data_IF_573041498795
#
_entry.id   IF_573041498795
#
_cell.length_a   1.000
_cell.length_b   1.000
_cell.length_c   1.000
_cell.angle_alpha   90.00
_cell.angle_beta   90.00
_cell.angle_gamma   90.00
#
_symmetry.space_group_name_H-M   'P 1'
#
loop_
_entity.id
_entity.type
_entity.pdbx_description
1 polymer ?
#
# COMPACT_ATOMS: atom_id res chain seq x y z
N UNK A 1 8.43 11.59 -25.34
CA UNK A 1 8.10 12.37 -24.22
C UNK A 1 10.22 12.56 -23.52
N UNK A 2 10.58 13.77 -23.37
CA UNK A 2 11.64 14.07 -23.02
C UNK A 2 11.90 15.41 -22.57
N UNK A 3 11.82 16.47 -23.07
CA UNK A 3 11.80 18.01 -23.16
C UNK A 3 11.92 18.21 -21.67
N UNK A 4 10.70 18.30 -21.10
CA UNK A 4 10.72 19.42 -19.52
C UNK A 4 11.18 18.60 -18.81
N UNK A 5 11.62 17.33 -18.39
CA UNK A 5 12.47 16.96 -17.30
C UNK A 5 13.65 17.00 -17.87
N UNK A 6 14.26 17.27 -18.80
CA UNK A 6 15.58 17.41 -19.22
C UNK A 6 15.90 19.06 -19.47
N UNK A 7 14.45 19.84 -19.47
CA UNK A 7 14.30 21.56 -19.09
C UNK A 7 14.57 21.72 -17.96
N UNK A 8 14.09 20.85 -16.83
CA UNK A 8 13.80 21.10 -15.49
C UNK A 8 15.19 20.96 -14.82
N UNK A 9 15.99 19.61 -15.09
CA UNK A 9 17.24 19.33 -14.73
C UNK A 9 18.63 19.98 -15.31
N UNK A 10 18.08 20.86 -16.18
CA UNK A 10 19.31 21.80 -17.02
C UNK A 10 19.22 23.20 -15.52
N UNK A 11 18.48 23.22 -14.72
CA UNK A 11 18.63 24.56 -14.09
C UNK A 11 19.38 24.04 -12.50
N UNK A 12 20.51 25.21 -12.25
CA UNK A 12 20.63 24.36 -10.92
C UNK A 12 19.85 24.25 -9.71
N UNK A 13 19.14 24.80 -9.32
CA UNK A 13 18.01 23.78 -8.77
C UNK A 13 17.66 22.63 -8.82
N UNK A 14 17.17 22.57 -9.76
CA UNK A 14 16.86 21.27 -10.77
C UNK A 14 17.58 20.57 -10.27
N UNK A 15 19.15 20.20 -10.32
CA UNK A 15 19.99 19.54 -10.47
C UNK A 15 20.27 19.27 -8.62
N UNK A 16 20.40 20.71 -8.49
CA UNK A 16 20.28 20.04 -6.36
C UNK A 16 18.98 18.80 -6.15
N UNK A 17 18.00 19.51 -6.32
CA UNK A 17 16.77 18.65 -6.14
C UNK A 17 16.63 17.29 -6.93
N UNK A 18 17.67 17.05 -7.83
CA UNK A 18 17.86 15.78 -8.52
C UNK A 18 19.09 14.76 -7.35
N UNK A 19 19.61 15.59 -6.72
CA UNK A 19 20.82 14.88 -5.83
C UNK A 19 20.14 14.71 -4.37
N UNK A 20 18.86 15.71 -3.88
CA UNK A 20 18.34 15.45 -2.63
C UNK A 20 17.50 14.09 -2.42
N UNK A 21 16.85 13.86 -3.20
CA UNK A 21 15.92 12.89 -3.64
C UNK A 21 16.98 11.61 -3.35
N UNK A 22 18.06 11.56 -3.48
CA UNK A 22 18.76 9.74 -3.36
C UNK A 22 18.95 10.11 -1.99
N UNK A 23 19.06 10.92 -1.05
CA UNK A 23 19.61 10.88 0.36
C UNK A 23 19.12 9.81 1.20
N UNK A 24 17.74 9.39 1.07
CA UNK A 24 16.89 8.26 1.80
C UNK A 24 18.00 7.20 1.25
N UNK A 25 18.27 6.72 0.07
CA UNK A 25 18.56 5.59 -0.68
C UNK A 25 19.98 5.23 -0.07
N UNK A 26 20.71 6.30 -0.19
CA UNK A 26 22.45 6.55 0.63
C UNK A 26 22.49 6.36 1.79
N UNK A 27 21.39 6.78 2.89
CA UNK A 27 21.30 6.54 4.07
C UNK A 27 21.08 5.70 4.21
N UNK A 28 20.15 4.57 3.97
CA UNK A 28 19.70 2.95 3.37
C UNK A 28 20.80 1.82 3.29
N UNK A 29 21.41 2.35 2.00
CA UNK A 29 22.83 1.88 1.45
C UNK A 29 24.04 2.01 2.67
N UNK A 30 24.02 3.32 3.22
CA UNK A 30 25.34 3.34 4.25
C UNK A 30 24.93 2.43 5.91
N UNK A 31 23.62 2.57 6.21
CA UNK A 31 23.37 1.59 7.41
C UNK A 31 23.68 0.18 6.83
N UNK A 32 23.25 -0.42 6.05
CA UNK A 32 23.37 -1.72 5.48
C UNK A 32 24.90 -1.94 5.45
N UNK A 33 26.02 -0.72 4.59
CA UNK A 33 26.85 -1.12 4.74
C UNK A 33 27.37 -1.22 6.10
N UNK A 34 27.35 -0.29 6.60
CA UNK A 34 27.96 -0.58 8.65
C UNK A 34 26.95 -1.83 9.11
N UNK A 35 26.42 -2.22 9.00
CA UNK A 35 25.95 -3.55 9.56
C UNK A 35 26.16 -4.49 9.01
N UNK A 36 26.86 -4.75 7.63
CA UNK A 36 27.72 -5.36 7.33
C UNK A 36 29.08 -5.73 8.02
N UNK A 37 29.36 -4.59 8.17
CA UNK A 37 30.89 -4.48 9.24
C UNK A 37 30.66 -4.94 10.41
N UNK A 38 29.62 -4.63 10.91
CA UNK A 38 29.41 -5.03 12.29
C UNK A 38 28.80 -6.29 12.33
N UNK A 39 28.07 -6.64 11.92
CA UNK A 39 27.90 -8.04 11.65
C UNK A 39 29.15 -9.28 11.40
N UNK A 40 29.68 -8.95 10.18
CA UNK A 40 31.08 -9.63 9.98
C UNK A 40 32.21 -9.63 10.38
N UNK A 41 32.60 -8.67 10.20
CA UNK A 41 33.76 -8.26 11.37
C UNK A 41 33.84 -8.05 13.10
N UNK A 42 33.04 -7.12 13.42
CA UNK A 42 32.61 -7.09 15.09
C UNK A 42 32.23 -8.73 15.66
N UNK A 43 31.28 -9.13 15.26
CA UNK A 43 30.27 -10.02 15.68
C UNK A 43 31.08 -11.53 15.32
N UNK A 44 31.26 -11.76 13.72
CA UNK A 44 31.08 -12.83 12.92
C UNK A 44 33.10 -13.34 13.72
N UNK A 45 33.45 -12.49 13.13
CA UNK A 45 35.55 -12.11 13.37
C UNK A 45 36.03 -12.54 14.42
N UNK A 46 35.90 -11.15 15.34
CA UNK A 46 36.68 -11.01 16.64
C UNK A 46 35.89 -11.66 17.68
N UNK A 47 34.44 -11.87 17.48
CA UNK A 47 33.61 -12.14 18.98
C UNK A 47 33.00 -13.96 18.72
N UNK A 48 33.41 -14.50 17.53
CA UNK A 48 32.74 -15.86 17.29
C UNK A 48 34.10 -16.96 17.85
N UNK A 49 34.32 -17.82 18.68
CA UNK A 49 34.75 -18.54 18.81
C UNK A 49 35.01 -19.67 18.96
N UNK A 50 33.99 -20.46 17.91
CA UNK A 50 33.37 -21.73 17.21
C UNK A 50 33.35 -20.86 16.05
N UNK A 51 34.06 -21.68 15.05
CA UNK A 51 34.79 -21.61 13.68
C UNK A 51 33.51 -21.83 13.13
N UNK A 52 32.67 -23.22 13.12
CA UNK A 52 31.14 -23.91 12.79
C UNK A 52 29.97 -23.08 12.48
N UNK A 53 30.22 -22.67 13.94
CA UNK A 53 28.64 -21.75 14.06
C UNK A 53 29.26 -20.25 13.21
N UNK A 54 30.05 -19.92 13.33
CA UNK A 54 30.17 -18.63 12.86
C UNK A 54 30.25 -18.99 11.02
N UNK A 55 30.47 -20.21 10.25
CA UNK A 55 30.25 -20.97 8.85
C UNK A 55 28.98 -20.80 8.82
N UNK A 56 27.91 -21.34 9.42
CA UNK A 56 26.58 -21.33 9.06
C UNK A 56 25.63 -20.13 9.49
N UNK A 57 26.93 -19.03 10.26
CA UNK A 57 25.71 -17.39 10.56
C UNK A 57 26.26 -16.62 9.35
N UNK A 58 27.52 -16.53 8.70
CA UNK A 58 27.80 -15.88 7.42
C UNK A 58 27.03 -16.46 6.33
N UNK A 59 26.62 -17.88 6.33
CA UNK A 59 25.87 -18.40 5.21
C UNK A 59 24.66 -18.13 5.32
N UNK A 60 24.09 -17.79 5.76
CA UNK A 60 22.71 -17.80 6.17
C UNK A 60 22.63 -15.92 5.74
N UNK A 61 23.64 -15.07 7.02
CA UNK A 61 23.71 -13.77 6.27
C UNK A 61 23.98 -13.32 5.09
N UNK A 62 25.12 -13.75 4.19
CA UNK A 62 25.24 -13.60 2.80
C UNK A 62 23.69 -13.71 2.00
N UNK A 63 23.30 -15.33 2.24
CA UNK A 63 22.11 -15.37 1.11
C UNK A 63 21.14 -14.22 1.93
N UNK A 64 20.44 -14.43 2.57
CA UNK A 64 19.47 -13.32 3.20
C UNK A 64 19.76 -11.97 3.09
N UNK A 65 21.20 -11.56 2.45
CA UNK A 65 21.30 -9.50 2.37
C UNK A 65 21.48 -10.47 0.86
N UNK A 66 21.79 -10.72 0.02
CA UNK A 66 21.68 -10.98 -1.43
C UNK A 66 20.63 -10.35 -1.56
N UNK A 67 19.49 -11.44 -1.49
CA UNK A 67 18.22 -11.27 -1.59
C UNK A 67 17.03 -9.91 -1.47
N UNK A 68 17.77 -9.38 -0.34
CA UNK A 68 17.68 -8.31 0.23
C UNK A 68 18.01 -6.80 -0.59
N UNK A 69 19.06 -6.95 -0.89
CA UNK A 69 19.96 -6.04 -1.99
C UNK A 69 19.50 -6.21 -3.22
N UNK A 70 19.74 -7.53 -3.90
CA UNK A 70 18.73 -7.54 -5.34
C UNK A 70 17.43 -7.27 -5.17
N UNK A 71 16.32 -7.31 -3.77
CA UNK A 71 15.07 -7.21 -4.38
C UNK A 71 15.07 -5.35 -4.49
N UNK A 72 15.99 -4.79 -2.99
CA UNK A 72 15.95 -3.10 -2.92
C UNK A 72 16.57 -2.65 -4.17
N UNK A 73 17.60 -3.45 -5.22
CA UNK A 73 18.07 -2.55 -6.40
C UNK A 73 17.19 -2.49 -7.39
N UNK A 74 16.27 -4.04 -7.58
CA UNK A 74 15.31 -3.76 -8.49
C UNK A 74 14.02 -3.03 -8.35
N UNK A 75 13.54 -2.85 -7.09
CA UNK A 75 13.17 -1.77 -7.21
C UNK A 75 13.38 -0.60 -7.20
N UNK A 76 14.56 0.19 -6.74
CA UNK A 76 14.86 1.46 -7.18
C UNK A 76 15.32 1.33 -8.62
N UNK A 77 16.17 0.41 -9.28
CA UNK A 77 16.13 0.55 -11.19
C UNK A 77 15.08 0.13 -11.90
N UNK A 78 13.99 -0.48 -11.50
CA UNK A 78 13.01 -0.74 -12.47
C UNK A 78 12.15 0.63 -12.91
N UNK A 79 12.31 0.92 -14.15
CA UNK A 79 11.42 2.08 -14.74
C UNK A 79 9.84 1.88 -13.95
N UNK A 80 9.62 3.54 -14.03
CA UNK A 80 7.91 3.37 -13.83
C UNK A 80 7.16 2.65 -15.19
N UNK A 81 8.22 2.51 -16.14
CA UNK A 81 6.81 2.57 -17.46
C UNK A 81 7.28 3.25 -18.32
N UNK A 82 6.55 3.58 -19.72
CA UNK A 82 5.93 4.41 -20.61
C UNK A 82 4.27 4.34 -20.62
N UNK A 83 3.36 5.04 -20.86
CA UNK A 83 1.97 4.60 -21.27
C UNK A 83 2.07 5.06 -22.72
N UNK A 84 1.32 4.20 -23.61
CA UNK A 84 1.68 3.98 -25.22
C UNK A 84 1.20 5.19 -25.74
N UNK A 85 1.20 5.44 -26.79
CA UNK A 85 0.68 7.18 -27.58
C UNK A 85 -0.58 7.16 -27.77
N UNK A 86 -0.72 6.15 -28.03
CA UNK A 86 -2.44 5.74 -28.29
C UNK A 86 -3.24 5.96 -26.99
N UNK A 87 -2.63 6.24 -25.86
CA UNK A 87 -3.77 6.65 -24.69
C UNK A 87 -3.90 8.51 -24.85
N UNK A 88 -2.49 9.06 -25.48
CA UNK A 88 -2.12 10.54 -26.13
C UNK A 88 -3.18 11.16 -26.03
N UNK A 89 -4.12 12.58 -25.77
CA UNK A 89 -5.09 13.00 -26.77
C UNK A 89 -4.28 13.89 -27.38
N UNK A 90 -4.84 13.82 -29.19
CA UNK A 90 -4.04 14.77 -29.91
C UNK A 90 -4.33 16.33 -29.41
N UNK A 91 -3.31 17.04 -29.31
CA UNK A 91 -3.06 18.27 -28.98
C UNK A 91 -3.95 19.74 -29.39
N UNK A 92 -4.71 18.89 -30.64
CA UNK A 92 -6.16 19.61 -31.53
C UNK A 92 -7.12 19.50 -30.35
N UNK A 93 -7.17 17.92 -29.96
CA UNK A 93 -8.58 17.62 -29.14
C UNK A 93 -7.86 18.07 -27.68
N UNK A 94 -7.06 17.85 -27.35
CA UNK A 94 -6.76 18.72 -25.86
C UNK A 94 -7.28 19.96 -26.05
N UNK A 95 -7.09 20.97 -27.17
CA UNK A 95 -7.29 22.19 -27.31
C UNK A 95 -9.35 22.43 -27.11
N UNK A 96 -9.62 21.63 -28.19
CA UNK A 96 -10.96 21.45 -28.04
C UNK A 96 -11.78 21.48 -26.63
N UNK A 97 -11.18 20.35 -25.72
CA UNK A 97 -11.66 20.33 -24.72
C UNK A 97 -11.18 21.50 -23.19
N UNK A 98 -9.92 21.82 -23.86
CA UNK A 98 -9.87 23.24 -22.99
C UNK A 98 -10.80 24.48 -22.63
N UNK A 99 -10.92 24.05 -24.40
CA UNK A 99 -12.01 25.63 -25.02
C UNK A 99 -13.48 24.92 -24.58
N UNK A 100 -14.12 23.50 -24.40
CA UNK A 100 -15.21 23.37 -24.19
C UNK A 100 -16.42 24.10 -23.07
N UNK A 101 -17.15 24.78 -23.71
CA UNK A 101 -17.88 25.55 -22.71
C UNK A 101 -18.86 24.76 -21.53
N UNK A 102 -18.99 23.63 -21.59
CA UNK A 102 -19.30 22.22 -20.69
C UNK A 102 -19.02 21.53 -20.09
N UNK A 103 -19.10 21.32 -18.92
CA UNK A 103 -18.30 19.86 -18.12
C UNK A 103 -18.68 18.54 -19.31
N UNK A 104 -20.39 18.54 -19.54
CA UNK A 104 -20.82 17.43 -20.41
C UNK A 104 -20.24 17.64 -21.76
N UNK A 105 -19.88 18.75 -22.49
CA UNK A 105 -19.26 18.65 -23.89
C UNK A 105 -17.53 17.83 -23.13
N UNK A 106 -16.83 18.06 -22.45
CA UNK A 106 -15.69 17.66 -22.02
C UNK A 106 -15.84 16.17 -21.86
N UNK A 107 -16.87 15.71 -21.03
CA UNK A 107 -16.87 14.49 -20.75
C UNK A 107 -17.41 13.58 -21.93
N UNK A 108 -17.86 14.23 -23.44
CA UNK A 108 -18.44 13.94 -24.52
C UNK A 108 -17.00 13.68 -25.86
N UNK A 109 -16.33 14.72 -25.47
CA UNK A 109 -15.07 14.65 -25.84
C UNK A 109 -13.97 13.02 -25.18
N UNK A 110 -14.24 13.05 -24.10
CA UNK A 110 -13.45 12.47 -23.57
C UNK A 110 -13.48 11.34 -23.51
N UNK A 111 -14.91 10.64 -23.20
CA UNK A 111 -15.70 8.93 -23.77
C UNK A 111 -15.74 9.27 -25.37
N UNK A 112 -15.55 9.94 -26.46
CA UNK A 112 -15.51 9.56 -27.70
C UNK A 112 -13.80 9.23 -28.06
N UNK A 113 -13.18 9.80 -27.47
CA UNK A 113 -11.46 9.46 -27.90
C UNK A 113 -11.58 7.87 -26.85
N UNK A 114 -11.72 8.14 -25.83
CA UNK A 114 -11.75 6.73 -25.23
C UNK A 114 -12.68 5.57 -25.50
N UNK A 115 -13.35 5.80 -26.66
CA UNK A 115 -13.61 4.51 -26.72
C UNK A 115 -13.64 3.31 -26.78
N UNK A 116 -12.36 3.46 -27.79
CA UNK A 116 -11.18 2.17 -28.72
C UNK A 116 -10.16 1.79 -27.28
N UNK A 117 -10.30 2.91 -26.40
CA UNK A 117 -9.48 2.15 -25.00
C UNK A 117 -10.03 0.99 -24.17
N UNK A 118 -9.29 0.07 -23.23
CA UNK A 118 -9.86 -0.52 -22.35
C UNK A 118 -10.13 0.33 -20.85
N UNK A 119 -11.29 1.15 -21.08
CA UNK A 119 -11.69 1.63 -19.84
C UNK A 119 -12.33 1.57 -18.86
N UNK A 120 -12.27 1.02 -18.07
CA UNK A 120 -13.88 0.44 -16.94
C UNK A 120 -13.76 1.77 -15.76
N UNK A 121 -12.60 2.30 -15.27
CA UNK A 121 -12.83 3.21 -14.33
C UNK A 121 -13.51 4.89 -14.84
N UNK A 122 -13.94 5.37 -13.82
CA UNK A 122 -14.48 6.68 -13.82
C UNK A 122 -14.22 7.57 -12.93
N UNK A 123 -14.44 8.64 -12.70
CA UNK A 123 -14.53 9.72 -11.97
C UNK A 123 -15.37 10.01 -11.24
N UNK A 124 -15.82 10.55 -9.67
CA UNK A 124 -17.14 11.26 -9.35
C UNK A 124 -18.10 11.67 -10.09
N UNK A 125 -18.29 12.13 -11.09
CA UNK A 125 -19.36 12.65 -11.89
C UNK A 125 -18.96 12.07 -13.48
N UNK A 126 -18.72 10.42 -13.73
CA UNK A 126 -18.64 9.56 -14.26
C UNK A 126 -18.23 10.03 -15.70
N UNK A 127 -17.49 10.71 -15.72
CA UNK A 127 -16.51 11.38 -17.05
C UNK A 127 -15.18 10.32 -17.13
N UNK A 128 -14.39 10.06 -17.86
CA UNK A 128 -13.43 9.32 -18.45
C UNK A 128 -12.02 10.27 -17.80
N UNK A 129 -10.82 9.27 -16.95
CA UNK A 129 -10.27 9.35 -15.90
C UNK A 129 -9.19 10.44 -16.82
N UNK A 130 -9.26 11.74 -17.57
CA UNK A 130 -8.14 12.23 -17.88
C UNK A 130 -6.61 12.71 -16.66
N UNK A 131 -5.50 13.33 -17.50
CA UNK A 131 -4.54 13.77 -16.97
C UNK A 131 -3.98 15.09 -17.91
N UNK A 132 -4.34 16.20 -16.93
CA UNK A 132 -4.33 17.46 -17.81
C UNK A 132 -2.60 17.84 -18.09
N UNK A 133 -1.81 17.41 -17.15
CA UNK A 133 -0.31 17.40 -17.35
C UNK A 133 0.15 16.19 -18.19
N UNK A 134 -0.17 15.42 -18.41
CA UNK A 134 0.48 14.08 -19.40
C UNK A 134 -0.19 14.22 -20.91
N UNK A 135 -1.52 15.35 -20.82
CA UNK A 135 -2.16 15.17 -22.04
C UNK A 135 -2.84 13.51 -22.69
N UNK A 136 -3.10 12.54 -21.30
CA UNK A 136 -3.47 11.30 -21.94
C UNK A 136 -4.78 10.97 -21.06
N UNK A 137 -5.39 10.14 -21.74
CA UNK A 137 -6.84 9.31 -20.73
C UNK A 137 -5.65 8.42 -20.11
N UNK A 138 -6.15 8.05 -18.39
CA UNK A 138 -5.31 7.59 -17.89
C UNK A 138 -6.16 6.47 -17.65
N UNK A 139 -4.79 5.10 -17.99
CA UNK A 139 -5.49 3.66 -18.00
C UNK A 139 -5.99 3.00 -16.65
N UNK A 140 -6.57 2.42 -16.44
CA UNK A 140 -7.56 1.91 -15.07
C UNK A 140 -6.39 1.67 -14.27
N UNK A 141 -6.30 1.97 -13.11
CA UNK A 141 -5.50 2.00 -11.58
C UNK A 141 -4.33 3.16 -11.98
N UNK A 142 -4.49 3.44 -12.74
CA UNK A 142 -2.76 4.75 -13.24
C UNK A 142 -3.22 5.81 -12.78
N UNK A 143 -2.29 6.43 -12.13
CA UNK A 143 -2.10 7.93 -11.53
C UNK A 143 -1.54 8.85 -11.70
N UNK A 144 -1.37 10.15 -11.38
CA UNK A 144 -0.27 10.93 -12.09
C UNK A 144 0.63 11.40 -10.49
N UNK A 145 2.29 10.81 -10.90
CA UNK A 145 3.23 11.15 -9.67
C UNK A 145 3.82 12.46 -10.04
N UNK A 146 3.74 13.65 -9.19
CA UNK A 146 4.17 15.07 -9.30
C UNK A 146 5.70 14.72 -9.42
N UNK A 147 6.08 14.20 -8.13
CA UNK A 147 7.46 13.55 -8.18
C UNK A 147 8.48 13.17 -9.65
N UNK A 148 7.76 12.37 -9.90
CA UNK A 148 7.81 11.18 -11.12
C UNK A 148 7.71 12.64 -12.48
N UNK A 149 7.08 13.29 -12.13
CA UNK A 149 6.60 14.10 -13.25
C UNK A 149 5.63 13.60 -15.08
N UNK A 150 5.43 12.37 -14.65
CA UNK A 150 4.33 11.35 -15.43
C UNK A 150 3.43 10.63 -14.53
N UNK A 151 2.65 9.90 -16.10
CA UNK A 151 1.34 8.82 -14.93
C UNK A 151 2.13 7.62 -15.21
N UNK A 152 1.86 6.90 -14.32
CA UNK A 152 2.51 5.60 -13.23
C UNK A 152 0.91 4.56 -13.47
N UNK A 153 1.80 3.38 -14.44
CA UNK A 153 0.71 2.53 -14.39
C UNK A 153 0.23 1.15 -12.76
N UNK A 154 -0.64 1.06 -12.15
CA UNK A 154 -0.91 0.23 -11.42
C UNK A 154 -0.31 1.14 -10.29
N UNK A 155 -0.31 2.59 -10.21
CA UNK A 155 0.79 3.57 -9.21
C UNK A 155 0.26 2.81 -7.29
N UNK A 156 1.00 2.47 -6.73
CA UNK A 156 0.56 2.28 -5.62
C UNK A 156 0.86 3.10 -4.68
N UNK A 157 2.28 3.80 -4.96
CA UNK A 157 2.94 5.43 -3.81
C UNK A 157 4.11 5.62 -4.46
N UNK A 158 4.96 6.86 -3.96
CA UNK A 158 6.39 7.12 -4.52
C UNK A 158 6.73 6.93 -3.33
N UNK A 159 8.04 6.13 -3.39
CA UNK A 159 8.62 6.23 -2.01
C UNK A 159 10.29 6.63 -2.02
N UNK A 160 10.54 7.37 -1.13
CA UNK A 160 11.32 8.27 -0.94
C UNK A 160 12.57 7.41 -0.67
N UNK A 161 12.62 6.44 -0.06
CA UNK A 161 13.40 4.67 0.03
C UNK A 161 14.23 3.96 -0.81
N UNK A 162 13.38 4.11 -1.71
CA UNK A 162 13.98 3.44 -3.41
C UNK A 162 14.03 4.73 -4.49
N UNK A 163 13.36 6.10 -4.25
CA UNK A 163 13.93 7.03 -4.99
C UNK A 163 13.08 6.90 -6.06
N UNK A 164 11.46 6.05 -6.31
CA UNK A 164 10.90 5.66 -7.45
C UNK A 164 9.44 5.75 -7.19
N UNK A 165 9.00 5.63 -7.91
CA UNK A 165 7.19 5.10 -7.92
C UNK A 165 7.27 3.43 -7.56
N UNK A 166 6.32 2.96 -6.46
CA UNK A 166 6.02 1.68 -6.78
C UNK A 166 4.89 1.72 -7.35
N UNK A 167 5.06 0.40 -8.54
CA UNK A 167 3.96 0.61 -9.44
C UNK A 167 3.88 -1.01 -10.14
N UNK A 168 3.08 -1.45 -11.10
CA UNK A 168 3.39 -2.49 -12.11
C UNK A 168 4.04 -3.15 -12.60
N UNK A 169 5.27 -2.73 -12.95
CA UNK A 169 6.80 -3.47 -13.21
C UNK A 169 7.61 -3.36 -11.72
N UNK A 170 7.46 -2.69 -10.72
CA UNK A 170 8.12 -3.11 -9.62
C UNK A 170 7.33 -3.81 -8.41
N UNK A 171 6.06 -4.09 -8.29
CA UNK A 171 5.11 -3.96 -7.03
C UNK A 171 6.03 -5.27 -6.16
N UNK A 172 5.65 -6.31 -7.23
CA UNK A 172 6.96 -7.76 -6.78
C UNK A 172 7.91 -7.18 -6.06
N UNK A 173 8.76 -6.78 -6.60
CA UNK A 173 10.11 -6.01 -5.88
C UNK A 173 10.05 -5.59 -5.21
N UNK A 174 9.26 -4.57 -4.54
CA UNK A 174 8.72 -4.11 -3.39
C UNK A 174 8.52 -4.79 -2.31
N UNK A 175 7.77 -5.66 -2.62
CA UNK A 175 6.93 -6.78 -1.42
C UNK A 175 8.10 -7.55 -0.90
N UNK A 176 8.87 -8.11 -2.06
CA UNK A 176 9.98 -8.73 -2.03
C UNK A 176 11.59 -8.09 -1.21
N UNK A 177 11.53 -6.86 -0.99
CA UNK A 177 11.71 -6.14 -0.48
C UNK A 177 11.73 -6.00 1.01
N UNK A 178 10.63 -5.96 0.80
CA UNK A 178 9.70 -5.26 2.51
C UNK A 178 10.24 -7.38 3.31
N UNK A 179 9.90 -8.07 2.12
CA UNK A 179 9.79 -9.07 3.22
C UNK A 179 11.60 -9.85 3.55
N UNK A 180 12.67 -9.46 2.72
CA UNK A 180 13.98 -9.89 2.77
C UNK A 180 14.66 -9.06 3.71
N UNK A 181 13.99 -7.72 3.48
CA UNK A 181 14.40 -6.20 4.48
C UNK A 181 14.22 -6.80 6.13
N UNK A 182 12.62 -7.22 6.40
CA UNK A 182 12.34 -8.32 7.62
C UNK A 182 13.13 -9.43 8.31
N UNK A 183 13.20 -10.39 7.03
CA UNK A 183 13.83 -12.09 7.30
C UNK A 183 15.42 -11.22 7.71
N UNK A 184 16.53 -10.06 6.88
CA UNK A 184 17.36 -9.96 7.07
C UNK A 184 17.63 -9.03 8.85
N UNK A 185 16.62 -8.36 9.04
CA UNK A 185 16.53 -7.86 10.33
C UNK A 185 16.32 -8.68 11.75
N UNK A 186 15.41 -8.88 11.55
CA UNK A 186 14.85 -10.34 12.52
C UNK A 186 16.24 -11.59 12.93
N UNK A 187 17.08 -11.85 11.79
CA UNK A 187 17.79 -12.95 11.89
C UNK A 187 19.24 -11.90 12.17
N UNK A 188 19.66 -10.68 12.17
CA UNK A 188 20.54 -10.02 12.84
C UNK A 188 19.98 -9.72 14.06
N UNK A 189 18.94 -9.50 14.37
CA UNK A 189 18.69 -9.55 15.75
C UNK A 189 18.44 -10.91 16.83
N UNK A 190 18.14 -11.55 16.34
CA UNK A 190 18.44 -13.27 16.92
C UNK A 190 19.47 -13.72 17.29
N UNK A 191 20.17 -13.02 16.14
CA UNK A 191 21.95 -13.78 16.35
C UNK A 191 22.93 -12.86 17.13
N UNK A 192 22.32 -11.54 17.26
CA UNK A 192 22.87 -10.23 18.14
C UNK A 192 22.55 -10.33 19.75
N UNK A 193 21.52 -11.21 19.70
CA UNK A 193 20.49 -11.28 21.33
C UNK A 193 21.30 -12.00 22.41
N UNK A 194 22.50 -12.93 22.04
CA UNK A 194 22.88 -13.45 23.25
C UNK A 194 24.07 -12.26 23.58
N UNK A 195 24.41 -11.99 22.92
CA UNK A 195 25.67 -10.62 23.33
C UNK A 195 25.34 -9.17 23.77
N UNK A 196 24.16 -8.99 23.20
CA UNK A 196 23.66 -8.25 23.77
C UNK A 196 22.66 -8.00 25.38
N UNK A 197 22.16 -9.93 25.56
CA UNK A 197 22.25 -9.63 26.91
C UNK A 197 23.35 -9.73 27.73
N UNK A 198 24.41 -11.01 27.28
CA UNK A 198 25.52 -10.62 27.79
C UNK A 198 26.52 -9.24 28.54
N UNK A 199 26.26 -7.98 27.50
CA UNK A 199 26.43 -6.72 27.32
C UNK A 199 26.03 -6.71 28.89
N UNK A 200 24.52 -6.06 29.21
CA UNK A 200 24.22 -6.00 30.40
C UNK A 200 24.96 -7.43 31.67
N UNK A 201 24.34 -7.84 31.71
CA UNK A 201 24.59 -8.79 32.85
C UNK A 201 26.29 -8.88 32.99
N UNK A 202 27.08 -8.33 31.86
CA UNK A 202 28.92 -8.24 32.99
C UNK A 202 28.86 -6.84 33.52
N UNK A 203 28.18 -5.70 32.98
CA UNK A 203 28.17 -4.23 33.42
C UNK A 203 27.72 -4.27 34.73
N UNK A 204 26.24 -5.05 34.90
CA UNK A 204 26.34 -5.01 36.13
C UNK A 204 26.54 -5.61 37.08
N UNK A 205 27.81 -6.87 37.14
CA UNK A 205 28.68 -7.56 38.25
C UNK A 205 30.44 -7.01 37.93
N UNK A 206 31.09 -6.35 37.10
CA UNK A 206 32.25 -5.65 36.68
C UNK A 206 32.48 -4.33 37.29
N UNK A 207 32.72 -4.08 38.57
CA UNK A 207 33.03 -2.71 38.54
C UNK A 207 33.96 -2.06 37.86
N UNK A 208 34.19 -1.77 36.69
CA UNK A 208 35.18 -0.72 36.16
C UNK A 208 36.67 -1.16 35.15
N UNK A 209 36.08 -2.51 34.76
CA UNK A 209 37.01 -2.63 33.61
C UNK A 209 36.05 -2.47 31.84
N UNK A 210 36.44 -1.22 32.17
CA UNK A 210 35.73 -0.90 30.17
C UNK A 210 36.65 -0.64 29.29
N UNK A 211 38.17 -0.98 29.48
CA UNK A 211 39.16 -0.33 28.47
C UNK A 211 39.70 -1.24 27.63
N UNK A 212 39.36 -2.63 27.39
CA UNK A 212 39.82 -3.42 26.64
C UNK A 212 39.17 -4.22 25.21
N UNK A 213 37.81 -3.92 24.76
CA UNK A 213 37.44 -4.04 23.85
C UNK A 213 35.95 -3.24 23.82
N UNK A 214 35.83 -2.14 24.04
CA UNK A 214 34.81 -1.38 24.39
C UNK A 214 34.08 -1.01 22.99
N UNK A 215 34.84 -0.82 21.54
CA UNK A 215 34.23 -0.14 20.35
C UNK A 215 33.55 -1.12 19.46
N UNK A 216 34.30 -2.63 19.18
CA UNK A 216 33.13 -3.73 18.67
C UNK A 216 31.89 -4.07 19.41
N UNK A 217 31.75 -3.96 21.06
CA UNK A 217 30.36 -4.68 21.69
C UNK A 217 29.79 -3.09 21.28
N UNK A 218 29.85 -1.59 21.09
CA UNK A 218 28.89 -0.67 20.65
C UNK A 218 28.59 -0.91 19.38
N UNK A 219 29.39 -1.57 18.01
CA UNK A 219 28.94 -1.59 17.49
C UNK A 219 27.68 -3.31 17.62
N UNK A 220 27.80 -4.15 18.39
CA UNK A 220 26.92 -5.09 18.44
C UNK A 220 25.75 -4.69 19.22
N UNK A 221 25.75 -3.91 20.15
CA UNK A 221 24.72 -3.14 20.54
C UNK A 221 23.88 -2.73 20.13
N UNK A 222 24.49 -1.24 18.77
CA UNK A 222 23.73 -0.68 18.39
C UNK A 222 23.21 -1.32 16.68
N UNK A 223 23.65 -2.74 16.83
CA UNK A 223 23.31 -3.37 15.59
C UNK A 223 21.95 -4.21 16.16
N UNK A 224 22.04 -4.39 16.86
CA UNK A 224 20.40 -5.25 17.84
C UNK A 224 19.85 -4.36 17.62
N UNK A 225 19.86 -3.09 18.38
CA UNK A 225 19.17 -1.90 18.42
C UNK A 225 18.27 -1.95 17.19
N UNK A 226 19.28 -1.04 16.12
CA UNK A 226 19.06 -0.72 14.90
C UNK A 226 18.06 -2.20 13.96
N UNK A 227 18.51 -3.47 14.17
CA UNK A 227 17.51 -4.51 13.48
C UNK A 227 16.05 -4.53 14.37
N UNK A 228 15.90 -4.88 15.62
CA UNK A 228 14.43 -4.40 15.79
C UNK A 228 13.55 -3.59 15.62
N UNK A 229 14.16 -1.93 15.67
CA UNK A 229 13.93 -0.77 15.30
C UNK A 229 12.60 -1.02 13.83
N UNK A 230 14.00 -1.53 12.73
CA UNK A 230 13.64 -1.72 11.40
C UNK A 230 12.69 -3.05 11.64
N UNK A 231 12.79 -4.24 12.37
CA UNK A 231 12.12 -5.16 11.94
C UNK A 231 10.20 -4.70 12.59
N UNK A 232 10.18 -4.06 13.51
CA UNK A 232 8.44 -3.53 14.14
C UNK A 232 8.34 -2.61 12.94
N UNK A 233 9.23 -2.03 12.68
CA UNK A 233 8.56 -1.29 11.30
C UNK A 233 8.02 -1.44 9.96
N UNK A 234 9.18 -2.92 9.66
CA UNK A 234 8.62 -3.67 8.37
C UNK A 234 7.88 -4.90 8.25
N UNK A 235 7.33 -5.07 9.61
CA UNK A 235 6.40 -6.04 10.18
C UNK A 235 5.11 -5.52 9.88
N UNK A 236 4.55 -4.27 10.15
CA UNK A 236 3.03 -3.69 10.00
C UNK A 236 3.21 -2.97 8.41
N UNK A 237 4.05 -2.71 7.77
CA UNK A 237 4.37 -2.54 6.17
C UNK A 237 4.20 -3.66 5.41
N UNK A 238 4.94 -4.56 5.82
CA UNK A 238 5.04 -5.74 4.67
C UNK A 238 3.18 -6.64 5.44
N UNK A 239 3.19 -6.51 6.39
CA UNK A 239 1.85 -7.35 6.81
C UNK A 239 0.90 -6.50 5.85
N UNK A 240 0.70 -5.29 5.81
CA UNK A 240 -0.34 -4.19 5.16
C UNK A 240 -0.12 -4.34 3.73
N UNK A 241 1.02 -4.76 3.14
CA UNK A 241 1.64 -5.25 1.26
C UNK A 241 0.74 -6.56 0.97
N UNK A 242 1.19 -7.64 2.20
CA UNK A 242 0.62 -8.59 2.00
C UNK A 242 -0.76 -8.98 2.08
N UNK A 243 -1.82 -8.37 2.38
CA UNK A 243 -3.21 -8.26 2.32
C UNK A 243 -3.81 -7.26 1.17
N UNK A 244 -2.94 -6.28 1.36
CA UNK A 244 -3.31 -5.60 -0.07
C UNK A 244 -2.72 -6.49 -1.81
N UNK A 245 -2.05 -6.87 -1.07
CA UNK A 245 -1.90 -8.34 -3.01
C UNK A 245 -3.12 -9.64 -2.62
N UNK A 246 -3.35 -9.48 -1.47
CA UNK A 246 -4.47 -10.94 -1.50
C UNK A 246 -5.86 -10.40 -1.51
N UNK A 247 -5.98 -9.16 -1.51
CA UNK A 247 -7.50 -8.44 -2.00
C UNK A 247 -7.27 -7.80 -3.00
N UNK A 248 -6.00 -7.52 -4.28
CA UNK A 248 -5.59 -6.57 -5.63
C UNK A 248 -5.80 -5.33 -5.02
N UNK A 249 -5.82 -4.76 -4.41
CA UNK A 249 -5.63 -3.42 -4.55
C UNK A 249 -4.24 -2.27 -4.31
N UNK A 250 -3.96 -1.19 -4.89
CA UNK A 250 -3.02 -0.82 -4.18
C UNK A 250 -3.52 -0.22 -3.14
N UNK A 251 -2.65 0.76 -2.14
CA UNK A 251 -2.48 1.77 -1.61
C UNK A 251 -3.84 3.01 -1.69
N UNK A 252 -3.72 3.77 -2.88
CA UNK A 252 -4.40 4.72 -3.42
C UNK A 252 -5.38 4.08 -3.92
N UNK A 253 -5.99 2.99 -3.58
CA UNK A 253 -7.44 1.95 -4.12
C UNK A 253 -8.07 1.92 -2.69
N UNK A 254 -6.80 1.26 -1.91
CA UNK A 254 -7.36 1.38 -0.42
C UNK A 254 -8.00 1.98 0.30
N UNK A 255 -7.45 3.69 0.65
CA UNK A 255 -7.96 4.99 0.68
C UNK A 255 -9.68 5.25 -0.39
N UNK A 256 -9.38 5.25 -1.23
CA UNK A 256 -10.12 6.09 -2.37
C UNK A 256 -10.75 4.72 -3.27
N UNK A 257 -11.75 4.21 -3.23
CA UNK A 257 -12.69 3.21 -4.45
C UNK A 257 -12.53 3.84 -5.54
N UNK A 258 -11.92 2.99 -6.25
CA UNK A 258 -12.25 3.09 -7.81
C UNK A 258 -13.73 2.51 -7.82
N UNK A 259 -13.95 4.06 -9.58
CA UNK A 259 -15.37 4.08 -9.44
C UNK A 259 -15.37 3.49 -11.19
N UNK A 260 -15.99 2.35 -11.04
CA UNK A 260 -16.44 1.57 -12.77
C UNK A 260 -17.62 2.53 -13.01
N UNK A 261 -17.54 2.25 -14.67
CA UNK A 261 -18.72 3.07 -15.73
C UNK A 261 -19.93 1.98 -15.11
N UNK A 262 -20.17 0.74 -14.55
CA UNK A 262 -20.85 0.32 -13.91
C UNK A 262 -21.40 -0.19 -12.96
N UNK A 263 -22.03 -0.39 -12.10
CA UNK A 263 -21.80 -0.73 -10.59
C UNK A 263 -21.11 0.87 -9.85
N UNK A 264 -20.38 1.50 -10.20
CA UNK A 264 -20.33 2.84 -9.54
C UNK A 264 -19.36 2.79 -8.64
N UNK A 265 -18.82 3.12 -7.28
CA UNK A 265 -17.39 3.21 -6.17
C UNK A 265 -17.61 1.31 -6.16
N UNK A 266 -16.76 0.59 -6.14
CA UNK A 266 -16.78 -0.73 -5.87
C UNK A 266 -14.93 -0.80 -5.44
N UNK A 267 -14.60 -1.52 -3.74
CA UNK A 267 -13.52 -1.53 -3.68
C UNK A 267 -12.64 -2.93 -3.32
N UNK A 268 -14.21 -3.82 -4.05
CA UNK A 268 -13.48 -5.28 -4.68
C UNK A 268 -14.00 -5.48 -6.35
N UNK A 269 -13.88 -4.57 -7.08
CA UNK A 269 -13.99 -4.24 -8.52
C UNK A 269 -12.36 -5.63 -8.88
N UNK A 270 -11.41 -5.60 -8.74
CA UNK A 270 -10.49 -6.34 -9.13
C UNK A 270 -10.09 -7.52 -8.16
N UNK A 271 -10.80 -7.61 -7.10
CA UNK A 271 -10.38 -9.02 -6.30
C UNK A 271 -11.25 -10.34 -7.20
N UNK A 272 -10.41 -11.26 -7.28
CA UNK A 272 -10.56 -12.22 -7.87
C UNK A 272 -10.37 -13.51 -7.27
N UNK A 273 -10.67 -13.33 -5.79
CA UNK A 273 -10.23 -13.87 -4.56
C UNK A 273 -8.63 -14.27 -4.91
N UNK A 274 -8.09 -14.49 -3.46
CA UNK A 274 -7.23 -14.72 -3.10
C UNK A 274 -5.16 -15.25 -3.37
N UNK A 275 -5.31 -16.14 -3.94
CA UNK A 275 -4.53 -17.12 -4.88
C UNK A 275 -4.69 -16.39 -6.07
N UNK A 276 -5.66 -16.02 -6.61
CA UNK A 276 -5.52 -15.12 -7.94
C UNK A 276 -5.32 -14.11 -8.33
N UNK A 277 -5.37 -13.10 -7.16
CA UNK A 277 -4.98 -11.79 -6.55
C UNK A 277 -3.77 -11.94 -6.34
N UNK A 278 -2.74 -12.70 -5.59
CA UNK A 278 -1.28 -13.41 -5.57
C UNK A 278 -0.70 -13.61 -6.93
N UNK A 279 -1.55 -14.30 -7.76
CA UNK A 279 -0.72 -14.48 -9.27
C UNK A 279 -0.57 -13.61 -9.85
N UNK A 280 -1.67 -12.71 -10.00
CA UNK A 280 -1.39 -11.18 -10.63
C UNK A 280 -0.51 -10.48 -10.37
N UNK A 281 0.59 -10.71 -9.29
CA UNK A 281 1.57 -9.76 -8.80
C UNK A 281 2.87 -10.69 -8.62
N UNK A 282 2.60 -12.19 -8.92
CA UNK A 282 3.88 -12.94 -8.38
C UNK A 282 4.06 -13.78 -9.70
N UNK A 283 2.66 -14.28 -10.37
CA UNK A 283 2.72 -14.90 -11.93
C UNK A 283 2.52 -16.58 -11.06
N UNK A 284 2.24 -17.17 -12.26
CA UNK A 284 1.98 -18.65 -11.92
C UNK A 284 3.31 -19.74 -12.00
N UNK A 285 4.23 -19.58 -12.17
CA UNK A 285 5.54 -20.18 -12.33
C UNK A 285 5.83 -20.01 -10.64
N UNK A 286 5.69 -21.08 -9.88
CA UNK A 286 6.37 -20.61 -8.57
C UNK A 286 7.83 -20.76 -8.34
N UNK A 287 8.65 -21.23 -8.91
CA UNK A 287 9.97 -20.97 -8.90
C UNK A 287 10.40 -19.81 -9.37
N UNK A 288 9.85 -18.87 -9.56
CA UNK A 288 10.03 -17.06 -9.73
C UNK A 288 9.70 -16.28 -8.67
N UNK A 289 8.51 -16.95 -7.62
CA UNK A 289 8.11 -16.55 -6.62
C UNK A 289 8.57 -15.74 -5.55
N UNK A 290 9.29 -16.17 -5.17
CA UNK A 290 10.65 -15.64 -4.18
C UNK A 290 12.13 -14.76 -4.68
N UNK A 291 12.07 -14.86 -6.25
CA UNK A 291 13.02 -13.78 -7.12
C UNK A 291 12.44 -12.96 -7.52
N UNK A 292 13.39 -11.85 -7.44
CA UNK A 292 13.19 -10.50 -7.71
C UNK A 292 13.31 -10.57 -9.33
N UNK A 293 12.94 -11.22 -10.31
CA UNK A 293 12.58 -11.39 -11.72
C UNK A 293 11.10 -10.86 -12.03
N UNK A 294 10.64 -10.17 -12.89
CA UNK A 294 9.44 -9.82 -13.21
C UNK A 294 8.84 -11.17 -13.79
N UNK A 295 7.16 -11.43 -13.15
CA UNK A 295 6.07 -12.21 -13.49
C UNK A 295 5.31 -11.76 -13.27
N UNK A 296 4.56 -10.67 -12.63
CA UNK A 296 3.47 -9.96 -12.61
C UNK A 296 2.90 -10.49 -14.10
N UNK A 297 1.10 -11.14 -14.32
CA UNK A 297 0.02 -10.76 -15.31
C UNK A 297 -0.11 -9.44 -15.31
N UNK A 298 -0.41 -9.70 -16.85
CA UNK A 298 -1.16 -8.52 -17.67
C UNK A 298 0.21 -7.78 -18.71
N UNK A 299 -0.74 -6.31 -18.84
CA UNK A 299 0.26 -5.48 -19.68
C UNK A 299 0.42 -3.88 -18.75
N UNK A 300 -0.43 -4.02 -17.75
CA UNK A 300 -0.53 -2.82 -16.96
C UNK A 300 -1.15 -1.25 -16.92
N UNK A 301 -1.98 -1.76 -18.32
CA UNK A 301 -3.33 -0.78 -18.79
C UNK A 301 -4.40 -1.30 -18.78
N UNK A 302 -4.76 -2.69 -18.64
CA UNK A 302 -5.91 -3.41 -18.57
C UNK A 302 -5.97 -4.58 -17.19
N UNK A 303 -7.37 -4.75 -16.74
CA UNK A 303 -7.32 -5.65 -15.01
C UNK A 303 -8.21 -6.10 -15.29
N UNK A 304 -8.21 -7.37 -15.20
CA UNK A 304 -9.43 -8.34 -15.01
C UNK A 304 -10.53 -7.97 -14.01
N UNK A 305 -11.85 -7.89 -13.91
CA UNK A 305 -12.58 -7.57 -13.22
C UNK A 305 -13.58 -8.58 -12.57
N UNK A 306 -13.99 -8.57 -11.17
CA UNK A 306 -15.02 -9.29 -10.73
C UNK A 306 -16.06 -9.53 -11.52
N UNK A 307 -16.45 -8.80 -11.79
CA UNK A 307 -17.89 -8.81 -13.04
C UNK A 307 -17.59 -9.60 -14.64
N UNK A 308 -15.90 -9.41 -14.89
CA UNK A 308 -15.86 -10.14 -15.75
C UNK A 308 -15.60 -11.45 -15.56
N UNK A 309 -15.27 -12.29 -14.50
CA UNK A 309 -14.97 -13.52 -13.73
C UNK A 309 -16.26 -14.25 -13.60
N UNK A 310 -17.14 -13.59 -13.25
CA UNK A 310 -18.45 -14.37 -13.03
C UNK A 310 -19.34 -14.13 -14.52
N UNK A 311 -18.86 -13.31 -15.37
CA UNK A 311 -19.84 -13.50 -16.94
C UNK A 311 -19.09 -14.90 -17.58
N UNK A 312 -17.22 -15.20 -17.21
CA UNK A 312 -16.80 -16.37 -17.81
C UNK A 312 -17.53 -17.27 -17.04
N UNK A 313 -17.87 -17.26 -15.59
CA UNK A 313 -18.38 -18.42 -15.22
C UNK A 313 -20.05 -18.81 -15.60
N UNK A 314 -20.83 -17.72 -15.80
CA UNK A 314 -21.84 -18.13 -16.58
C UNK A 314 -21.80 -18.31 -17.97
N UNK A 315 -21.02 -17.81 -18.67
CA UNK A 315 -20.90 -18.60 -19.89
C UNK A 315 -20.58 -20.51 -19.73
N UNK A 316 -19.49 -20.88 -19.25
CA UNK A 316 -19.23 -22.18 -18.91
C UNK A 316 -20.70 -22.74 -18.15
N UNK A 317 -20.94 -21.92 -17.54
CA UNK A 317 -22.41 -23.06 -17.07
C UNK A 317 -23.77 -23.18 -18.04
N UNK A 318 -23.52 -21.95 -18.83
CA UNK A 318 -24.61 -22.26 -20.02
C UNK A 318 -24.45 -22.92 -21.26
N UNK A 319 -22.99 -23.23 -21.28
CA UNK A 319 -22.37 -23.90 -22.43
C UNK A 319 -22.69 -25.72 -21.84
N UNK A 320 -22.69 -25.77 -20.54
CA UNK A 320 -22.23 -26.98 -19.75
C UNK A 320 -24.57 -27.38 -19.73
N UNK A 321 -24.82 -27.73 -20.52
CA UNK A 321 -25.81 -28.44 -20.64
C UNK A 321 -25.65 -30.16 -19.96
N UNK A 322 -26.72 -30.70 -19.38
CA UNK A 322 -26.38 -31.87 -18.49
C UNK A 322 -26.04 -33.12 -18.91
N UNK A 323 -24.92 -33.56 -19.41
CA UNK A 323 -23.89 -34.77 -19.46
C UNK A 323 -23.37 -34.99 -18.55
N UNK A 324 -24.30 -36.70 -18.12
CA UNK A 324 -23.92 -37.51 -17.19
C UNK A 324 -22.61 -37.51 -16.29
N UNK A 325 -22.78 -36.89 -15.14
CA UNK A 325 -21.63 -37.02 -14.39
C UNK A 325 -21.49 -38.59 -14.10
N UNK A 326 -20.22 -39.37 -14.89
CA UNK A 326 -19.85 -40.86 -14.48
C UNK A 326 -18.60 -40.58 -12.90
N UNK A 327 -19.37 -40.90 -12.18
CA UNK A 327 -18.51 -41.41 -11.00
C UNK A 327 -17.40 -42.36 -11.20
N UNK A 328 -16.05 -42.34 -11.23
CA UNK A 328 -14.94 -43.33 -11.21
C UNK A 328 -14.14 -43.12 -10.01
N UNK A 329 -14.62 -45.09 -9.87
CA UNK A 329 -14.06 -45.39 -8.08
C UNK A 329 -12.33 -45.69 -8.91
N UNK A 330 -11.80 -45.41 -7.30
CA UNK A 330 -10.27 -45.54 -6.93
C UNK A 330 -9.87 -46.69 -5.88
N UNK A 331 -10.62 -47.15 -5.58
CA UNK A 331 -10.86 -48.10 -4.13
C UNK A 331 -8.94 -48.78 -4.58
N UNK A 332 -7.95 -48.64 -3.07
CA UNK A 332 -7.27 -49.54 -2.95
C UNK A 332 -7.65 -50.11 -1.51
N UNK A 333 -8.13 -51.56 -1.12
CA UNK A 333 -8.55 -52.17 -0.16
C UNK A 333 -7.50 -52.50 0.54
N UNK A 334 -7.43 -52.29 1.93
CA UNK A 334 -6.56 -53.47 3.01
C UNK A 334 -7.19 -53.83 3.88
N UNK A 335 -7.29 -54.58 4.70
CA UNK A 335 -8.56 -55.59 5.42
C UNK A 335 -8.23 -56.12 7.11
N UNK A 336 -9.16 -56.51 7.47
CA UNK A 336 -9.84 -57.17 8.42
C UNK A 336 -9.38 -56.54 10.09
N UNK A 337 -10.22 -56.55 11.15
CA UNK A 337 -11.47 -57.37 11.14
C UNK A 337 -12.49 -57.69 12.01
N UNK A 338 -13.39 -58.80 12.57
CA UNK A 338 -14.67 -57.99 12.89
C UNK A 338 -14.76 -57.83 14.51
N UNK A 339 -15.99 -57.50 15.09
CA UNK A 339 -16.00 -57.84 16.57
C UNK A 339 -17.06 -56.74 16.97
N UNK A 340 -18.13 -57.29 17.62
CA UNK A 340 -19.88 -56.66 18.22
C UNK A 340 -20.20 -56.83 19.44
N UNK A 341 -21.08 -56.62 20.20
CA UNK A 341 -21.14 -55.60 20.88
C UNK A 341 -21.80 -56.41 22.23
N UNK A 342 -21.87 -55.32 23.49
CA UNK A 342 -22.81 -54.89 24.23
C UNK A 342 -22.96 -53.72 25.27
N UNK A 343 -24.28 -53.45 25.38
CA UNK A 343 -25.16 -52.46 26.30
C UNK A 343 -24.37 -51.33 27.37
N UNK A 344 -25.09 -50.43 27.72
CA UNK A 344 -25.77 -49.87 28.70
C UNK A 344 -26.08 -48.61 28.58
N UNK A 345 -27.48 -48.23 27.83
CA UNK A 345 -28.54 -47.67 29.02
C UNK A 345 -27.51 -46.15 29.90
N UNK A 346 -27.95 -45.36 30.38
CA UNK A 346 -29.16 -44.49 29.99
C UNK A 346 -29.32 -43.38 29.80
N UNK A 347 -29.75 -41.79 29.87
CA UNK A 347 -31.49 -42.23 29.16
C UNK A 347 -31.34 -40.95 27.89
N UNK A 348 -32.67 -41.13 27.28
CA UNK A 348 -33.99 -40.01 27.27
C UNK A 348 -33.73 -38.48 27.82
N UNK A 349 -34.43 -38.12 26.72
CA UNK A 349 -35.35 -38.00 25.72
C UNK A 349 -35.01 -36.72 24.83
N UNK A 350 -36.10 -36.24 23.88
CA UNK A 350 -35.72 -35.47 22.39
C UNK A 350 -36.67 -34.46 22.22
N UNK A 351 -36.08 -33.17 21.39
CA UNK A 351 -36.87 -32.64 20.47
C UNK A 351 -37.92 -33.80 20.13
N UNK A 352 -39.24 -32.79 19.88
CA UNK A 352 -40.08 -33.38 18.57
C UNK A 352 -40.54 -31.99 17.66
N UNK A 353 -40.58 -32.14 15.95
CA UNK A 353 -41.06 -31.07 15.27
C UNK A 353 -42.34 -31.65 14.92
N UNK A 354 -42.77 -30.22 14.51
CA UNK A 354 -44.16 -30.26 13.22
C UNK A 354 -44.26 -29.67 12.37
N UNK A 355 -45.29 -29.69 11.46
CA UNK A 355 -44.82 -28.85 10.30
C UNK A 355 -46.55 -28.75 9.61
N UNK A 356 -47.03 -27.75 9.09
CA UNK A 356 -47.78 -28.31 7.92
C UNK A 356 -48.21 -26.26 7.41
N UNK A 357 -48.28 -26.62 6.08
CA UNK A 357 -48.39 -25.10 5.53
C UNK A 357 -50.30 -25.15 5.30
N UNK A 358 -50.48 -23.56 5.38
CA UNK A 358 -51.16 -23.34 4.23
C UNK A 358 -52.00 -21.99 3.52
N UNK A 359 -51.81 -21.73 2.13
CA UNK A 359 -53.28 -20.90 1.87
C UNK A 359 -53.19 -19.40 2.06
N UNK A 360 -52.77 -19.15 0.77
CA UNK A 360 -53.69 -17.47 0.17
C UNK A 360 -54.06 -16.32 -0.10
N UNK A 361 -53.61 -15.67 -1.01
CA UNK A 361 -54.45 -14.23 -1.86
C UNK A 361 -55.20 -13.50 -1.41
N UNK A 362 -55.08 -12.02 -2.11
CA UNK A 362 -56.00 -11.15 -2.41
C UNK A 362 -56.41 -10.05 -1.38
N UNK A 363 -56.69 -8.77 -1.44
CA UNK A 363 -56.52 -7.98 -2.55
C UNK A 363 -56.57 -6.70 -2.10
N UNK A 364 -56.17 -5.58 -3.33
CA UNK A 364 -56.72 -4.10 -3.21
C UNK A 364 -57.71 -3.74 -2.58
N UNK A 365 -57.46 -2.10 -2.10
CA UNK A 365 -58.80 -1.26 -2.22
C UNK A 365 -58.29 0.43 -2.15
N UNK A 366 -58.53 1.21 -2.71
CA UNK A 366 -58.37 2.52 -2.51
C UNK A 366 -59.53 3.39 -1.68
N UNK A 367 -58.74 4.54 -1.08
CA UNK A 367 -59.40 5.98 -0.94
C UNK A 367 -58.45 6.22 -0.15
N UNK A 368 -58.76 7.72 -0.01
CA UNK A 368 -58.60 9.16 -0.85
C UNK A 368 -59.11 10.50 0.34
N UNK A 369 -58.44 11.45 -0.64
CA UNK A 369 -58.97 13.03 0.24
C UNK A 369 -57.86 13.00 1.25
N UNK A 370 -57.40 14.47 1.70
CA UNK A 370 -57.90 15.86 1.26
C UNK A 370 -56.89 17.00 1.15
N UNK A 371 -56.98 17.85 0.48
CA UNK A 371 -56.53 19.01 0.37
C UNK A 371 -56.23 20.46 1.62
N UNK A 372 -55.57 21.05 2.52
CA UNK A 372 -55.86 22.23 1.62
C UNK A 372 -54.04 23.18 2.03
N UNK A 373 -53.66 23.88 1.42
CA UNK A 373 -54.27 25.43 0.74
C UNK A 373 -53.63 26.40 1.75
N UNK A 374 -52.52 27.18 1.28
CA UNK A 374 -52.54 28.75 1.22
C UNK A 374 -50.89 29.11 0.78
N UNK A 375 -51.27 30.12 -0.18
CA UNK A 375 -50.33 30.96 -1.16
C UNK A 375 -49.80 32.59 -0.48
N UNK A 376 -49.86 33.44 -1.53
CA UNK A 376 -49.60 35.02 -1.64
C UNK A 376 -48.48 35.46 -0.97
N UNK A 377 -47.79 36.57 -0.98
CA UNK A 377 -47.56 37.40 -2.20
C UNK A 377 -46.36 37.83 -2.25
N UNK A 378 -45.82 38.72 -3.45
CA UNK A 378 -45.04 39.25 -4.34
C UNK A 378 -43.92 40.81 -4.18
N UNK A 379 -43.14 40.89 -4.78
CA UNK A 379 -42.19 42.08 -5.00
C UNK A 379 -42.57 43.24 -4.82
N UNK A 380 -41.89 44.64 -5.07
CA UNK A 380 -41.01 45.02 -5.26
C UNK A 380 -40.21 46.69 -4.32
N UNK A 381 -39.19 47.17 -4.85
CA UNK A 381 -37.59 46.89 -5.74
C UNK A 381 -36.22 47.89 -5.12
N UNK A 382 -36.28 48.62 -5.04
CA UNK A 382 -35.46 49.57 -6.52
C UNK A 382 -33.88 49.98 -6.91
N UNK A 383 -33.18 49.55 -7.10
CA UNK A 383 -32.01 50.62 -7.95
C UNK A 383 -30.61 51.03 -6.86
N UNK A 384 -29.81 50.96 -7.10
CA UNK A 384 -29.04 50.72 -8.63
C UNK A 384 -27.31 50.86 -8.30
N UNK A 385 -26.89 50.29 -9.43
CA UNK A 385 -25.31 50.93 -10.31
C UNK A 385 -23.92 50.03 -10.01
N UNK A 386 -23.23 49.86 -11.19
CA UNK A 386 -21.80 49.93 -11.55
C UNK A 386 -21.03 48.41 -11.34
N UNK A 387 -20.88 48.37 -12.85
CA UNK A 387 -19.44 48.24 -13.46
C UNK A 387 -18.96 46.54 -13.03
N UNK A 388 -19.10 45.57 -13.99
CA UNK A 388 -17.16 45.02 -14.95
C UNK A 388 -16.49 44.64 -13.95
N UNK A 389 -16.37 43.18 -13.52
CA UNK A 389 -14.92 42.74 -14.01
C UNK A 389 -14.95 41.51 -13.34
N UNK A 390 -14.66 40.80 -14.56
CA UNK A 390 -14.17 39.12 -14.65
C UNK A 390 -13.33 38.46 -13.66
N UNK A 391 -14.04 37.40 -12.76
CA UNK A 391 -13.05 36.98 -11.54
C UNK A 391 -12.87 35.59 -11.43
N UNK A 392 -11.69 34.74 -12.32
CA UNK A 392 -11.76 33.48 -12.85
C UNK A 392 -11.84 33.07 -10.85
N UNK A 393 -12.28 31.37 -10.89
CA UNK A 393 -12.55 30.51 -10.02
C UNK A 393 -11.38 29.69 -10.10
N UNK A 394 -10.24 29.93 -9.36
CA UNK A 394 -9.03 28.96 -8.95
C UNK A 394 -9.16 28.33 -7.89
N UNK A 395 -9.72 26.49 -8.13
CA UNK A 395 -10.39 26.02 -7.44
C UNK A 395 -8.93 25.08 -6.98
N UNK A 396 -8.47 25.54 -5.82
CA UNK A 396 -7.33 25.01 -4.90
C UNK A 396 -7.80 23.44 -4.89
N UNK A 397 -7.32 22.45 -4.43
CA UNK A 397 -7.28 20.74 -4.34
C UNK A 397 -5.71 20.55 -3.55
N UNK A 398 -5.74 20.62 -2.04
CA UNK A 398 -4.54 20.50 -1.00
C UNK A 398 -3.76 19.30 -1.47
N UNK A 399 -2.38 19.70 -0.84
CA UNK A 399 -1.13 19.08 -0.87
C UNK A 399 -1.22 18.91 1.31
N UNK A 400 -1.40 17.96 0.98
CA UNK A 400 -1.32 17.32 2.63
C UNK A 400 0.16 17.13 2.83
N UNK A 401 0.94 17.90 3.74
CA UNK A 401 1.95 18.20 4.45
C UNK A 401 2.16 17.60 5.69
N UNK A 402 2.67 17.07 6.50
CA UNK A 402 2.50 16.74 7.50
C UNK A 402 3.73 17.62 8.46
N UNK A 403 3.06 18.76 9.56
CA UNK A 403 4.12 19.32 10.55
C UNK A 403 3.30 19.04 11.86
N UNK A 404 4.33 18.85 12.91
CA UNK A 404 3.51 18.28 13.94
C UNK A 404 4.71 19.64 14.95
N UNK A 405 4.46 20.44 15.81
CA UNK A 405 5.01 21.35 16.80
C UNK A 405 3.69 21.85 17.40
N UNK A 406 4.06 21.70 18.53
CA UNK A 406 2.31 22.47 19.17
C UNK A 406 2.37 23.77 19.63
N UNK A 407 1.64 24.84 19.98
CA UNK A 407 1.61 25.01 21.71
C UNK A 407 0.30 25.89 22.08
N UNK A 408 0.20 26.18 23.65
CA UNK A 408 -0.12 27.29 24.00
C UNK A 408 -1.88 27.13 24.13
N UNK A 409 -2.90 27.69 25.23
CA UNK A 409 -2.51 27.90 26.68
C UNK A 409 -3.66 28.74 27.21
N UNK A 410 -3.62 28.53 28.65
CA UNK A 410 -4.13 29.19 29.41
C UNK A 410 -4.39 28.81 30.69
N UNK A 411 -3.72 29.42 32.33
CA UNK A 411 -4.34 30.13 33.45
C UNK A 411 -5.82 30.52 33.61
N UNK A 412 -6.12 30.75 35.07
CA UNK A 412 -5.08 31.25 36.02
C UNK A 412 -5.09 30.45 37.72
N UNK A 413 -4.24 30.82 38.83
CA UNK A 413 -4.16 31.76 38.98
C UNK A 413 -3.41 31.64 40.61
N UNK A 414 -3.05 32.82 41.42
CA UNK A 414 -1.99 32.43 42.28
C UNK A 414 -2.76 33.21 43.70
N UNK A 415 -2.71 33.76 44.62
CA UNK A 415 -1.87 34.43 45.44
C UNK A 415 -1.25 34.25 46.66
N UNK A 416 -0.34 34.92 47.08
CA UNK A 416 0.05 35.65 48.66
C UNK A 416 1.20 35.36 49.05
N UNK A 417 2.41 35.73 49.17
CA UNK A 417 3.41 36.10 50.23
C UNK A 417 4.52 35.16 50.90
N UNK A 418 6.04 35.15 51.51
CA UNK A 418 6.44 36.31 52.04
C UNK A 418 7.70 36.60 51.64
N UNK A 419 8.58 37.64 52.22
CA UNK A 419 9.66 38.21 51.81
C UNK A 419 10.73 38.02 53.27
N UNK A 420 12.05 37.50 52.41
CA UNK A 420 12.99 38.01 53.54
C UNK A 420 14.52 37.85 52.43
N UNK A 421 15.72 38.47 53.02
CA UNK A 421 17.13 38.89 52.14
C UNK A 421 18.26 38.30 53.09
N UNK A 422 19.23 37.34 52.57
CA UNK A 422 20.09 37.50 53.17
C UNK A 422 21.28 38.10 53.67
N UNK A 423 22.25 37.30 54.33
CA UNK A 423 23.61 38.19 54.71
C UNK A 423 24.47 37.75 53.98
N UNK A 424 25.95 38.11 53.99
CA UNK A 424 27.37 37.97 53.41
C UNK A 424 28.21 37.01 54.67
N UNK A 425 29.00 36.61 54.00
CA UNK A 425 30.07 36.28 54.47
C UNK A 425 30.61 35.36 55.31
N UNK A 426 31.83 34.08 55.58
CA UNK A 426 32.83 35.08 55.08
C UNK A 426 33.96 33.79 55.44
N UNK A 427 35.02 33.52 54.98
CA UNK A 427 36.60 32.78 54.08
C UNK A 427 37.00 32.84 55.51
N UNK A 428 38.06 31.79 55.71
CA UNK A 428 38.26 30.12 55.72
C UNK A 428 38.92 29.58 56.83
N UNK A 429 38.76 28.23 57.12
CA UNK A 429 40.03 27.11 57.33
C UNK A 429 39.34 26.04 56.73
#
# INVERSE_FOLDING_TARGET
MGNDDHRRRKTPCGFCMSVFKWIPVLFITAVIAWSYYAYVVELCIRNSENGIGMVFMLLFYHISLTLFMWSYWRTIMTSVGQIPEQWRIPDEEVTRLFRADSPETQKRILNNFARNLPVTNRTMNGSVRFCEKCKIVKPDRAHHCSVCSCCVLKMDHHCPWVNNCVNFYNYKFFVLFLGYALVYCLYVAFTTLHDFVQFWKYENNAQGQLNSGGMGRFHILFLFFIAIMFAISLVSLFGYHIYLVLVNRTTLESFRAPIFRVGGPDKNGYNLGRFANFCEVFGDDWQYWLLPVFSSRGDGYSFPTSSDQSRASATTTAVASPVQRYDAMGETASSRLDGNPTDKLIDAIPFDSTNHQNHHHHQSTHQVRSNSDQQLDEQPDLAAGGRITAAARSSQEGAVFIEMVGDHARTEAEPVKNSTRPPNGDLPV
#
